data_IF_399391744118
#
_entry.id   IF_399391744118
#
_cell.length_a   1.000
_cell.length_b   1.000
_cell.length_c   1.000
_cell.angle_alpha   90.00
_cell.angle_beta   90.00
_cell.angle_gamma   90.00
#
_symmetry.space_group_name_H-M   'P 1'
#
loop_
_entity.id
_entity.type
_entity.pdbx_description
1 polymer ?
#
# COMPACT_ATOMS: atom_id res chain seq x y z
N UNK A 1 16.11 -3.13 -6.20
CA UNK A 1 15.16 -2.62 -6.23
C UNK A 1 14.05 -3.35 -7.55
N UNK A 2 13.31 -3.64 -7.12
CA UNK A 2 12.43 -4.80 -8.50
C UNK A 2 11.11 -3.73 -9.12
N UNK A 3 11.05 -3.98 -10.74
CA UNK A 3 10.18 -3.16 -11.21
C UNK A 3 9.03 -4.08 -11.49
N UNK A 4 8.07 -3.65 -10.26
CA UNK A 4 6.55 -4.07 -10.17
C UNK A 4 5.83 -4.08 -11.73
N UNK A 5 6.11 -3.62 -12.59
CA UNK A 5 5.13 -3.80 -13.76
C UNK A 5 6.10 -5.06 -14.77
N UNK A 6 7.01 -5.55 -14.94
CA UNK A 6 7.90 -6.57 -15.04
C UNK A 6 6.86 -7.81 -14.97
N UNK A 7 6.47 -8.88 -15.75
CA UNK A 7 6.13 -9.83 -15.57
C UNK A 7 6.74 -11.13 -14.54
N UNK A 8 7.92 -10.85 -14.68
CA UNK A 8 8.60 -11.39 -13.68
C UNK A 8 8.86 -10.75 -12.14
N UNK A 9 8.89 -9.94 -11.90
CA UNK A 9 9.19 -9.40 -10.69
C UNK A 9 8.61 -10.38 -9.60
N UNK A 10 7.28 -11.47 -9.63
CA UNK A 10 7.23 -12.46 -8.41
C UNK A 10 8.37 -13.30 -8.59
N UNK A 11 8.81 -14.20 -9.70
CA UNK A 11 10.20 -14.67 -9.50
C UNK A 11 11.53 -14.16 -9.22
N UNK A 12 11.29 -13.09 -9.97
CA UNK A 12 13.09 -11.90 -9.35
C UNK A 12 13.07 -11.56 -7.82
N UNK A 13 11.25 -11.39 -7.13
CA UNK A 13 11.74 -11.44 -5.48
C UNK A 13 11.80 -12.84 -4.87
N UNK A 14 11.44 -13.67 -5.26
CA UNK A 14 11.47 -15.02 -4.93
C UNK A 14 12.71 -15.46 -4.65
N UNK A 15 13.46 -15.06 -5.52
CA UNK A 15 15.08 -15.75 -6.19
C UNK A 15 15.79 -14.85 -5.46
N UNK A 16 15.58 -13.37 -5.03
CA UNK A 16 16.38 -12.50 -4.20
C UNK A 16 16.01 -12.74 -2.89
N UNK A 17 15.27 -13.45 -2.67
CA UNK A 17 14.84 -14.32 -1.16
C UNK A 17 15.01 -15.43 -0.51
N UNK A 18 15.33 -16.29 -1.66
CA UNK A 18 15.23 -17.74 -1.96
C UNK A 18 16.59 -17.93 -0.22
N UNK A 19 17.27 -17.25 -0.13
CA UNK A 19 18.29 -17.31 0.77
C UNK A 19 18.16 -16.74 2.26
N UNK A 20 17.05 -16.06 2.68
CA UNK A 20 16.69 -15.26 3.62
C UNK A 20 15.36 -15.33 4.03
N UNK A 21 15.11 -15.37 5.02
CA UNK A 21 13.87 -15.11 6.22
C UNK A 21 13.44 -14.18 6.10
N UNK A 22 12.23 -14.19 5.51
CA UNK A 22 10.58 -12.63 5.66
C UNK A 22 10.29 -12.59 6.78
N UNK A 23 9.81 -11.72 7.32
CA UNK A 23 8.88 -11.49 8.30
C UNK A 23 7.61 -11.54 7.48
N UNK A 24 7.06 -11.72 6.53
CA UNK A 24 5.80 -11.87 6.16
C UNK A 24 5.89 -10.36 4.85
N UNK A 25 4.57 -10.24 4.45
CA UNK A 25 4.72 -8.93 3.24
C UNK A 25 3.59 -7.84 3.60
N UNK A 26 3.73 -6.63 2.86
CA UNK A 26 2.75 -5.41 3.03
C UNK A 26 2.45 -5.10 1.47
N UNK A 27 0.96 -5.32 1.51
CA UNK A 27 0.53 -5.06 -0.09
C UNK A 27 0.25 -3.63 -0.12
N UNK A 28 0.85 -2.96 -1.18
CA UNK A 28 0.05 -1.38 -0.65
C UNK A 28 -0.12 -1.66 -2.48
N UNK A 29 -0.97 -0.64 -3.35
CA UNK A 29 -1.35 -0.64 -4.43
C UNK A 29 -2.18 -1.91 -5.17
N UNK A 30 -3.19 -1.82 -6.35
CA UNK A 30 -4.06 -2.72 -6.84
C UNK A 30 -3.33 -4.04 -7.10
N UNK A 31 -3.45 -5.32 -6.54
CA UNK A 31 -3.54 -6.32 -7.52
C UNK A 31 -2.00 -6.73 -6.59
N UNK A 32 -1.32 -5.88 -5.59
CA UNK A 32 -0.62 -6.56 -4.95
C UNK A 32 -0.13 -7.93 -4.24
N UNK A 33 -1.79 -7.73 -3.61
CA UNK A 33 -1.84 -9.21 -2.21
C UNK A 33 -1.68 -10.49 -2.94
N UNK A 34 -1.93 -10.49 -4.05
CA UNK A 34 -1.73 -11.70 -5.05
C UNK A 34 -0.72 -11.99 -5.38
N UNK A 35 0.02 -11.37 -5.64
CA UNK A 35 1.71 -11.39 -5.82
C UNK A 35 2.03 -11.74 -4.68
N UNK A 36 1.95 -10.72 -3.65
CA UNK A 36 2.79 -10.97 -2.25
C UNK A 36 2.03 -12.48 -1.26
N UNK A 37 1.28 -13.41 -1.60
CA UNK A 37 1.02 -14.27 -1.58
C UNK A 37 1.69 -15.55 -2.20
N UNK A 38 1.77 -15.39 -3.00
CA UNK A 38 3.10 -16.27 -4.19
C UNK A 38 4.20 -15.77 -3.47
N UNK A 39 4.89 -14.87 -3.12
CA UNK A 39 6.09 -14.68 -2.76
C UNK A 39 6.17 -15.21 -1.31
N UNK A 40 5.22 -14.52 -0.20
CA UNK A 40 5.15 -15.10 0.95
C UNK A 40 5.22 -16.95 1.36
N UNK A 41 4.28 -17.41 0.18
CA UNK A 41 4.17 -18.59 0.14
C UNK A 41 5.80 -19.53 -0.09
N UNK A 42 6.18 -18.98 -1.36
CA UNK A 42 7.71 -19.74 -1.61
C UNK A 42 8.64 -19.29 -0.41
N UNK A 43 8.68 -17.80 -0.12
CA UNK A 43 10.21 -17.93 0.59
C UNK A 43 9.94 -18.36 2.31
N UNK A 44 11.14 -18.33 2.80
CA UNK A 44 11.59 -18.71 4.10
C UNK A 44 10.51 -17.71 5.17
N UNK A 45 10.22 -18.02 6.58
CA UNK A 45 9.70 -17.11 7.38
C UNK A 45 8.22 -16.78 7.77
N UNK A 46 7.78 -15.53 7.88
CA UNK A 46 6.67 -15.56 8.59
C UNK A 46 5.77 -15.60 7.43
N UNK A 47 4.33 -16.63 6.97
CA UNK A 47 3.26 -16.71 6.20
C UNK A 47 2.34 -15.80 6.54
N UNK A 48 2.48 -14.17 6.53
CA UNK A 48 1.67 -13.47 6.51
C UNK A 48 1.25 -11.83 5.70
N UNK A 49 0.30 -11.88 5.36
CA UNK A 49 0.13 -10.60 4.09
C UNK A 49 -0.49 -9.79 5.16
N UNK A 50 0.28 -8.51 5.26
CA UNK A 50 -0.66 -7.70 5.51
C UNK A 50 -1.06 -6.66 4.22
N UNK A 51 -2.67 -6.24 4.02
CA UNK A 51 -3.07 -5.35 3.01
C UNK A 51 -3.18 -4.22 3.46
N UNK A 52 -2.93 -2.99 2.96
CA UNK A 52 -3.35 -1.69 2.73
C UNK A 52 -3.79 -0.90 1.60
N UNK A 53 -4.45 -1.56 0.56
CA UNK A 53 -5.04 -1.06 -0.49
C UNK A 53 -6.36 -2.57 -0.34
N UNK A 54 -7.54 -2.14 -1.03
CA UNK A 54 -8.61 -2.97 -1.46
C UNK A 54 -8.44 -3.65 -2.30
N UNK A 55 -9.17 -4.84 -3.13
CA UNK A 55 -8.63 -5.40 -4.67
C UNK A 55 -9.24 -4.16 -5.30
N UNK A 56 -10.19 -3.90 -4.84
CA UNK A 56 -11.03 -2.97 -6.34
C UNK A 56 -11.06 -1.43 -5.44
N UNK A 57 -10.89 -0.22 -6.65
CA UNK A 57 -10.01 0.91 -6.67
C UNK A 57 -11.85 1.24 -7.02
N UNK A 58 -11.99 2.72 -5.80
CA UNK A 58 -13.21 3.79 -6.08
C UNK A 58 -13.08 4.97 -6.81
N UNK A 59 -11.76 5.26 -7.13
CA UNK A 59 -11.47 6.35 -7.85
C UNK A 59 -12.49 6.94 -8.85
N UNK A 60 -12.99 5.92 -9.33
CA UNK A 60 -13.78 6.28 -10.69
C UNK A 60 -15.08 6.30 -10.28
N UNK A 61 -15.54 6.41 -9.09
CA UNK A 61 -16.74 6.69 -8.68
C UNK A 61 -17.67 7.82 -9.06
N UNK A 62 -19.04 7.71 -9.99
CA UNK A 62 -19.64 8.58 -10.86
C UNK A 62 -20.41 9.16 -9.33
N UNK A 63 -21.13 10.46 -10.04
CA UNK A 63 -21.68 11.63 -9.21
C UNK A 63 -22.70 11.02 -9.41
N UNK A 64 -24.12 11.47 -8.25
CA UNK A 64 -25.10 11.69 -8.21
C UNK A 64 -25.85 10.15 -8.22
N UNK A 65 -26.88 9.58 -9.01
CA UNK A 65 -28.00 8.73 -9.54
C UNK A 65 -27.18 7.48 -10.03
N UNK A 66 -26.46 7.58 -10.53
CA UNK A 66 -25.31 6.64 -11.51
C UNK A 66 -24.41 6.37 -10.37
N UNK A 67 -24.16 6.35 -8.96
CA UNK A 67 -23.45 5.99 -8.16
C UNK A 67 -23.89 4.77 -8.16
N UNK A 68 -25.32 4.69 -7.56
CA UNK A 68 -25.99 3.59 -7.09
C UNK A 68 -25.76 2.26 -8.24
N UNK A 69 -25.86 2.53 -9.18
CA UNK A 69 -25.68 1.34 -10.14
C UNK A 69 -24.49 1.38 -10.40
N UNK A 70 -23.40 1.50 -10.33
CA UNK A 70 -21.72 1.89 -10.55
C UNK A 70 -21.64 1.27 -8.96
N UNK A 71 -22.24 1.09 -7.91
CA UNK A 71 -21.94 0.34 -7.02
C UNK A 71 -22.18 -1.36 -6.78
N UNK A 72 -23.20 -1.41 -7.65
CA UNK A 72 -23.49 -2.60 -7.75
C UNK A 72 -22.68 -3.22 -8.00
N UNK A 73 -22.27 -3.44 -9.43
CA UNK A 73 -21.07 -4.52 -9.64
C UNK A 73 -20.08 -3.93 -9.39
N UNK A 74 -19.80 -2.72 -8.75
CA UNK A 74 -18.33 -2.75 -8.09
C UNK A 74 -18.15 -3.22 -6.74
N UNK A 75 -19.20 -3.69 -6.30
CA UNK A 75 -19.54 -4.58 -5.21
C UNK A 75 -18.96 -5.75 -5.23
N UNK A 76 -19.85 -6.30 -5.98
CA UNK A 76 -19.97 -7.71 -6.44
C UNK A 76 -18.66 -8.21 -7.14
N UNK A 77 -17.69 -7.41 -8.01
CA UNK A 77 -16.20 -7.41 -7.93
C UNK A 77 -15.72 -7.04 -6.63
N UNK A 78 -15.86 -6.48 -5.52
CA UNK A 78 -15.04 -6.38 -4.56
C UNK A 78 -15.53 -7.76 -3.53
N UNK A 79 -17.06 -8.15 -3.92
CA UNK A 79 -16.17 -9.50 -2.95
C UNK A 79 -16.32 -10.92 -3.59
N UNK A 80 -16.07 -10.87 -5.02
CA UNK A 80 -15.23 -11.97 -5.76
C UNK A 80 -13.93 -11.93 -5.85
N UNK A 81 -13.43 -10.87 -5.62
CA UNK A 81 -11.98 -10.47 -5.53
C UNK A 81 -11.44 -10.86 -4.00
N UNK A 82 -12.29 -10.30 -3.13
CA UNK A 82 -11.78 -10.88 -1.42
C UNK A 82 -12.06 -12.58 -1.31
N UNK A 83 -13.14 -13.29 -2.13
CA UNK A 83 -13.27 -14.29 -2.16
C UNK A 83 -12.10 -15.08 -2.59
N UNK A 84 -11.65 -14.80 -3.72
CA UNK A 84 -10.60 -15.03 -4.94
C UNK A 84 -9.30 -15.42 -3.82
N UNK A 85 -9.10 -13.81 -2.88
CA UNK A 85 -7.92 -13.90 -2.38
C UNK A 85 -7.61 -14.70 -1.06
N UNK A 86 -9.28 -14.72 -0.33
CA UNK A 86 -9.33 -15.83 0.91
C UNK A 86 -8.51 -17.07 0.32
N UNK A 87 -9.43 -17.77 -0.69
CA UNK A 87 -9.18 -18.89 -1.18
C UNK A 87 -7.53 -19.41 -1.53
N UNK A 88 -6.65 -18.37 -2.34
CA UNK A 88 -5.24 -18.07 -2.38
C UNK A 88 -4.89 -18.57 -0.95
N UNK A 89 -5.26 -17.40 -0.40
CA UNK A 89 -4.21 -17.31 0.89
C UNK A 89 -4.96 -18.59 1.99
N UNK A 90 -5.66 -19.55 2.14
CA UNK A 90 -5.68 -20.93 2.69
C UNK A 90 -5.09 -22.02 1.55
N UNK A 91 -5.14 -22.01 0.59
CA UNK A 91 -4.39 -22.84 -0.39
C UNK A 91 -2.96 -23.15 0.06
N UNK A 92 -2.26 -21.13 -0.53
CA UNK A 92 -1.23 -21.46 0.58
C UNK A 92 -0.49 -21.50 1.53
N UNK A 93 -1.72 -21.15 2.76
CA UNK A 93 -1.48 -21.38 3.78
C UNK A 93 -0.77 -20.32 4.62
N UNK A 94 -1.17 -18.75 3.58
CA UNK A 94 -1.03 -17.63 3.90
C UNK A 94 -1.71 -16.66 5.00
N UNK A 95 -1.14 -16.18 6.02
CA UNK A 95 -2.34 -15.23 6.96
C UNK A 95 -2.21 -13.96 6.04
N UNK A 96 -3.92 -14.11 5.79
CA UNK A 96 -4.07 -12.31 5.30
C UNK A 96 -4.40 -11.48 6.25
N UNK A 97 -4.55 -10.20 6.46
CA UNK A 97 -5.50 -9.47 6.78
C UNK A 97 -5.45 -7.62 6.27
N UNK A 98 -6.39 -7.29 6.30
CA UNK A 98 -6.75 -5.99 5.73
C UNK A 98 -6.33 -4.61 7.10
N UNK A 99 -5.55 -3.98 6.78
CA UNK A 99 -4.98 -3.00 7.92
C UNK A 99 -5.70 -1.63 7.22
N UNK A 100 -6.47 -1.30 8.37
CA UNK A 100 -7.22 -0.15 8.27
C UNK A 100 -6.30 1.40 9.11
N UNK A 101 -6.10 1.86 8.01
CA UNK A 101 -4.89 3.15 8.48
C UNK A 101 -5.78 3.78 9.64
N UNK A 102 -6.78 4.13 9.53
CA UNK A 102 -7.51 4.88 11.08
C UNK A 102 -7.40 4.16 12.51
N UNK A 103 -6.72 2.19 12.59
CA UNK A 103 -6.71 2.00 13.60
C UNK A 103 -5.44 2.38 14.66
N UNK A 104 -4.76 2.68 13.43
CA UNK A 104 -3.64 4.51 14.82
C UNK A 104 -3.84 5.16 15.10
N UNK A 105 -4.98 5.85 14.89
CA UNK A 105 -5.48 7.23 15.05
C UNK A 105 -5.07 7.56 16.23
N UNK A 106 -5.93 6.88 17.50
CA UNK A 106 -5.91 6.81 18.62
C UNK A 106 -5.81 5.80 19.35
N UNK A 107 -4.32 5.58 19.38
CA UNK A 107 -4.24 4.46 20.43
C UNK A 107 -2.84 4.99 20.68
N UNK A 108 -1.99 3.80 21.81
CA UNK A 108 -0.89 3.98 22.43
C UNK A 108 0.45 4.01 21.57
N UNK A 109 0.18 3.05 20.45
CA UNK A 109 1.30 2.51 19.72
C UNK A 109 1.34 3.81 18.71
N UNK A 110 0.18 4.66 18.33
CA UNK A 110 0.44 5.37 17.68
C UNK A 110 1.22 7.05 18.54
N UNK A 111 0.80 6.74 19.66
CA UNK A 111 1.31 7.72 20.79
C UNK A 111 3.19 7.74 20.57
N UNK A 112 3.66 6.17 21.13
CA UNK A 112 5.15 5.61 20.88
C UNK A 112 5.30 6.11 20.00
N UNK A 113 4.95 5.81 18.42
CA UNK A 113 5.54 5.70 16.64
C UNK A 113 5.89 7.38 17.07
N UNK A 114 5.04 8.08 16.83
CA UNK A 114 4.73 9.59 16.25
C UNK A 114 5.17 10.66 17.10
N UNK A 115 5.27 10.48 18.48
CA UNK A 115 5.66 11.44 19.56
C UNK A 115 7.03 10.81 20.09
N UNK A 116 7.26 9.44 20.37
CA UNK A 116 8.68 8.84 21.28
C UNK A 116 9.56 8.54 20.30
N UNK A 117 9.24 7.75 19.52
CA UNK A 117 10.43 7.40 18.52
C UNK A 117 10.75 7.99 17.25
N UNK A 118 9.40 8.46 16.39
CA UNK A 118 10.06 9.08 15.38
C UNK A 118 10.97 10.56 15.44
N UNK A 119 10.02 11.46 16.43
CA UNK A 119 11.04 12.79 16.43
C UNK A 119 12.59 12.25 16.70
N UNK A 120 12.82 11.70 17.50
CA UNK A 120 14.33 11.35 17.76
C UNK A 120 14.83 10.59 16.58
N UNK A 121 14.10 9.63 16.46
CA UNK A 121 15.05 8.46 15.16
C UNK A 121 15.22 9.53 13.82
N UNK A 122 14.47 10.64 13.45
CA UNK A 122 14.30 11.30 12.80
C UNK A 122 15.77 12.53 12.99
N UNK A 123 15.72 13.21 14.32
CA UNK A 123 16.71 14.11 14.72
C UNK A 123 18.53 13.36 14.68
N UNK A 124 18.24 11.71 14.81
CA UNK A 124 19.43 11.17 14.96
C UNK A 124 20.19 10.35 13.67
N UNK A 125 18.93 10.42 12.44
CA UNK A 125 19.15 9.82 11.17
C UNK A 125 19.18 8.68 11.06
N UNK A 126 18.44 7.85 12.14
CA UNK A 126 18.27 6.69 12.39
C UNK A 126 17.08 6.20 11.47
N UNK A 127 16.09 7.45 11.19
CA UNK A 127 14.70 7.15 9.88
C UNK A 127 15.24 8.03 9.12
N UNK A 128 15.52 7.84 8.29
CA UNK A 128 15.55 8.81 6.74
C UNK A 128 13.82 8.59 6.46
N UNK A 129 12.98 10.07 6.15
CA UNK A 129 12.06 10.21 5.38
C UNK A 129 12.09 10.09 3.72
N UNK A 130 11.71 9.34 3.63
CA UNK A 130 11.75 8.41 2.34
C UNK A 130 9.84 8.87 1.61
N UNK A 131 9.61 8.50 0.38
CA UNK A 131 10.48 9.26 -0.65
C UNK A 131 10.93 10.92 -0.78
N UNK A 132 11.85 11.15 -1.69
CA UNK A 132 11.93 12.59 -1.33
C UNK A 132 10.94 12.86 -1.88
N UNK A 133 10.81 14.74 -1.69
CA UNK A 133 9.77 15.25 -1.83
C UNK A 133 9.61 15.97 -3.03
N UNK A 134 8.91 16.55 -3.72
CA UNK A 134 8.62 16.53 -5.36
C UNK A 134 8.62 18.27 -4.78
N UNK A 135 8.69 19.48 -3.88
CA UNK A 135 8.28 20.90 -3.89
C UNK A 135 7.48 20.91 -5.07
N UNK A 136 6.51 21.06 -5.67
CA UNK A 136 5.46 22.15 -6.17
C UNK A 136 5.16 23.35 -6.45
N UNK A 137 5.30 24.29 -4.85
CA UNK A 137 5.09 25.40 -4.85
C UNK A 137 5.23 25.86 -3.89
N UNK A 138 5.53 27.16 -3.56
CA UNK A 138 4.56 27.40 -1.60
C UNK A 138 3.66 28.27 -1.41
N UNK A 139 2.82 28.41 -0.71
CA UNK A 139 1.52 28.46 0.02
C UNK A 139 0.49 28.24 -0.66
N UNK A 140 -0.55 27.78 -0.15
CA UNK A 140 -1.90 27.39 0.10
C UNK A 140 -2.34 27.49 -1.64
N UNK A 141 -2.21 28.40 -2.51
CA UNK A 141 -2.67 28.53 -4.20
C UNK A 141 -2.18 27.78 -4.77
N UNK A 142 -0.51 27.11 -4.11
CA UNK A 142 -0.25 25.82 -5.12
C UNK A 142 -0.86 24.44 -4.89
N UNK A 143 -1.69 24.34 -3.88
CA UNK A 143 -2.91 23.02 -3.90
C UNK A 143 -3.05 22.57 -4.67
N UNK A 144 -4.05 23.13 -5.81
CA UNK A 144 -4.73 22.86 -6.84
C UNK A 144 -3.75 21.77 -8.19
N UNK A 145 -2.43 22.85 -8.14
CA UNK A 145 -1.63 22.22 -8.91
C UNK A 145 -0.61 21.31 -8.38
N UNK A 146 -0.33 21.14 -7.25
CA UNK A 146 0.34 19.93 -6.52
C UNK A 146 -0.73 18.31 -6.79
N UNK A 147 -1.96 18.43 -6.47
CA UNK A 147 -3.10 17.56 -6.56
C UNK A 147 -3.27 17.37 -8.41
N UNK A 148 -2.89 18.37 -9.37
CA UNK A 148 -2.83 18.39 -10.17
C UNK A 148 -1.79 16.93 -11.13
N UNK A 149 -0.64 17.36 -10.28
CA UNK A 149 0.87 16.56 -10.39
C UNK A 149 0.33 15.29 -9.82
N UNK A 150 -0.14 14.97 -8.50
CA UNK A 150 -0.18 13.66 -8.12
C UNK A 150 -1.10 13.19 -8.82
N UNK A 151 -2.57 13.71 -9.23
CA UNK A 151 -3.20 12.84 -10.57
C UNK A 151 -2.04 12.50 -11.92
N UNK A 152 -1.66 13.08 -12.11
CA UNK A 152 -0.99 12.74 -13.95
C UNK A 152 0.29 11.66 -12.87
N UNK A 153 0.57 11.17 -11.59
CA UNK A 153 1.15 10.19 -11.49
C UNK A 153 2.52 10.89 -11.20
N UNK A 154 3.33 10.16 -10.20
CA UNK A 154 4.51 10.77 -9.49
C UNK A 154 5.36 9.54 -9.28
N UNK A 155 6.86 9.44 -9.54
CA UNK A 155 7.04 7.98 -9.81
C UNK A 155 8.27 8.44 -8.12
N UNK A 156 8.10 7.24 -7.18
CA UNK A 156 8.91 7.14 -6.04
C UNK A 156 9.34 9.11 -5.35
N UNK A 157 8.44 9.85 -5.58
CA UNK A 157 8.59 10.93 -4.94
C UNK A 157 7.71 11.81 -4.39
N UNK A 158 7.20 11.89 -2.97
CA UNK A 158 5.98 12.43 -2.52
C UNK A 158 5.76 14.30 -3.32
N UNK A 159 4.55 14.36 -3.68
CA UNK A 159 4.40 15.86 -3.64
C UNK A 159 4.14 16.55 -2.80
N UNK A 160 4.86 17.68 -2.78
CA UNK A 160 4.67 18.82 -1.11
C UNK A 160 4.58 20.20 -2.30
N UNK A 161 3.91 20.69 -0.95
CA UNK A 161 3.50 22.25 -0.80
C UNK A 161 3.67 22.88 0.27
N UNK A 162 5.22 23.75 0.02
CA UNK A 162 5.66 24.50 1.02
C UNK A 162 4.64 25.70 1.73
N UNK A 163 4.86 25.78 3.17
CA UNK A 163 4.29 27.10 3.77
C UNK A 163 4.58 28.17 4.00
#
# INVERSE_FOLDING_TARGET
MFDYASGTVVADVIEAFSRRTIAGALAIGFGSAKACIDIVHACRGDKFVAMATPPVSFDNAPSGRRRTLWLIPTMARLVTANAALAIKSRVHKVGMKFIWGGALVDNEVSRVINRDFLPAALADRRFVAAPDPLVVGQGLGCIPAAMATQKNGVSARKVVVSL
#
